data_IF_749624945460
#
_entry.id   IF_749624945460
#
_cell.length_a   1.000
_cell.length_b   1.000
_cell.length_c   1.000
_cell.angle_alpha   90.00
_cell.angle_beta   90.00
_cell.angle_gamma   90.00
#
_symmetry.space_group_name_H-M   'P 1'
#
loop_
_entity.id
_entity.type
_entity.pdbx_description
1 polymer ?
#
# COMPACT_ATOMS: atom_id res chain seq x y z
N UNK A 1 -0.01 13.17 13.70
CA UNK A 1 0.27 13.11 12.11
C UNK A 1 0.32 11.20 12.33
N UNK A 2 0.12 10.38 11.30
CA UNK A 2 0.12 8.91 10.63
C UNK A 2 0.94 8.64 10.02
N UNK A 3 2.00 8.48 10.86
CA UNK A 3 3.46 8.00 9.98
C UNK A 3 3.74 6.76 10.31
N UNK A 4 3.41 5.93 10.53
CA UNK A 4 3.53 4.54 11.26
C UNK A 4 4.44 3.40 10.10
N UNK A 5 4.15 3.58 8.70
CA UNK A 5 4.43 2.80 7.52
C UNK A 5 5.26 4.29 7.45
N UNK A 6 5.61 4.94 7.33
CA UNK A 6 6.26 6.58 6.73
C UNK A 6 7.78 6.02 7.86
N UNK A 7 7.49 6.16 9.13
CA UNK A 7 8.35 6.01 10.10
C UNK A 7 9.35 4.24 10.43
N UNK A 8 9.08 3.16 9.56
CA UNK A 8 9.57 2.10 9.53
C UNK A 8 10.68 2.16 9.48
N UNK A 9 11.47 3.36 9.00
CA UNK A 9 13.12 3.29 9.07
C UNK A 9 13.66 4.10 10.15
N UNK A 10 12.43 5.10 10.98
CA UNK A 10 13.09 5.53 12.15
C UNK A 10 12.96 5.21 13.05
N UNK A 11 12.35 3.68 13.09
CA UNK A 11 11.98 3.09 14.86
C UNK A 11 13.22 1.73 14.00
N UNK A 12 13.69 1.23 12.89
CA UNK A 12 15.14 0.52 12.79
C UNK A 12 15.98 1.30 13.06
N UNK A 13 16.09 2.70 13.04
CA UNK A 13 17.28 3.13 13.30
C UNK A 13 17.24 3.68 14.57
N UNK A 14 16.24 4.24 15.26
CA UNK A 14 16.10 4.13 16.96
C UNK A 14 17.00 2.57 17.39
N UNK A 15 15.64 1.86 17.16
CA UNK A 15 16.35 0.25 17.60
C UNK A 15 18.08 0.12 17.43
N UNK A 16 18.62 0.34 16.12
CA UNK A 16 19.85 0.30 15.77
C UNK A 16 21.25 1.37 16.80
N UNK A 17 20.03 2.85 16.96
CA UNK A 17 20.99 3.16 17.80
C UNK A 17 21.29 2.76 19.14
N UNK A 18 20.09 2.23 19.71
CA UNK A 18 20.21 1.56 20.90
C UNK A 18 21.04 0.50 21.66
N UNK A 19 21.17 -0.03 20.03
CA UNK A 19 22.09 -1.40 20.50
C UNK A 19 23.59 -1.32 20.33
N UNK A 20 23.78 -0.16 19.40
CA UNK A 20 25.32 0.75 19.21
C UNK A 20 25.81 1.10 20.43
N UNK A 21 24.56 1.97 21.38
CA UNK A 21 25.23 2.90 22.58
C UNK A 21 25.47 1.31 23.73
N UNK A 22 24.48 0.51 23.67
CA UNK A 22 24.76 -0.14 24.76
C UNK A 22 26.16 -1.03 24.43
N UNK A 23 26.93 -0.83 23.62
CA UNK A 23 28.57 -1.22 23.43
C UNK A 23 28.17 -2.40 23.11
N UNK A 24 29.94 -3.41 23.10
CA UNK A 24 30.39 -4.34 23.15
C UNK A 24 29.70 -4.86 21.86
N UNK A 25 29.34 -6.56 22.01
CA UNK A 25 28.99 -7.45 20.52
C UNK A 25 27.60 -6.57 20.71
N UNK A 26 26.93 -5.72 21.13
CA UNK A 26 25.71 -5.33 20.65
C UNK A 26 26.02 -4.73 19.59
N UNK A 27 26.89 -3.73 19.61
CA UNK A 27 27.43 -2.48 18.88
C UNK A 27 27.83 -3.33 17.43
N UNK A 28 28.75 -4.35 17.52
CA UNK A 28 29.37 -5.58 16.31
C UNK A 28 27.89 -5.79 15.81
N UNK A 29 26.67 -5.92 16.33
CA UNK A 29 25.62 -6.83 16.19
C UNK A 29 24.77 -5.07 14.78
N UNK A 30 24.64 -4.50 15.74
CA UNK A 30 24.39 -3.41 15.01
C UNK A 30 24.68 -2.59 13.52
N UNK A 31 25.80 -2.62 13.77
CA UNK A 31 26.90 -2.73 12.30
C UNK A 31 26.30 -3.53 11.44
N UNK A 32 26.49 -4.66 11.81
CA UNK A 32 25.96 -6.17 11.01
C UNK A 32 24.71 -5.50 10.36
N UNK A 33 23.49 -5.85 11.11
CA UNK A 33 22.14 -5.26 10.67
C UNK A 33 21.89 -4.04 9.51
N UNK A 34 22.98 -2.76 10.22
CA UNK A 34 23.01 -2.00 9.46
C UNK A 34 23.40 -2.19 7.86
N UNK A 35 24.54 -2.85 8.39
CA UNK A 35 25.28 -3.37 6.72
C UNK A 35 24.54 -4.46 5.73
N UNK A 36 23.69 -5.23 6.65
CA UNK A 36 22.75 -6.20 5.90
C UNK A 36 21.53 -5.38 4.96
N UNK A 37 20.99 -4.34 5.85
CA UNK A 37 19.76 -3.68 5.12
C UNK A 37 20.54 -3.09 4.24
N UNK A 38 21.43 -2.28 4.33
CA UNK A 38 21.93 -1.19 3.14
C UNK A 38 22.63 -1.82 1.96
N UNK A 39 22.92 -3.39 2.34
CA UNK A 39 23.29 -4.25 1.27
C UNK A 39 21.62 -5.12 0.49
N UNK A 40 21.21 -5.34 0.85
CA UNK A 40 20.15 -6.19 0.64
C UNK A 40 19.60 -5.64 -0.94
N UNK A 41 19.18 -4.02 -1.62
CA UNK A 41 19.13 -4.11 -2.60
C UNK A 41 20.54 -4.28 -3.84
N UNK A 42 21.42 -3.97 -3.21
CA UNK A 42 22.76 -4.04 -3.93
C UNK A 42 23.29 -5.54 -4.54
N UNK A 43 22.58 -6.41 -3.14
CA UNK A 43 22.72 -8.11 -3.31
C UNK A 43 21.66 -8.68 -4.61
N UNK A 44 20.47 -7.85 -4.42
CA UNK A 44 19.74 -7.81 -5.46
C UNK A 44 19.56 -7.78 -6.73
N UNK A 45 20.52 -6.36 -6.65
CA UNK A 45 20.94 -5.91 -7.99
C UNK A 45 22.00 -6.73 -8.60
N UNK A 46 23.01 -7.73 -8.03
CA UNK A 46 24.31 -8.60 -8.21
C UNK A 46 23.68 -9.82 -8.60
N UNK A 47 22.60 -10.26 -7.68
CA UNK A 47 21.51 -11.24 -8.40
C UNK A 47 21.44 -11.31 -9.64
N UNK A 48 20.54 -10.78 -10.09
CA UNK A 48 19.64 -10.04 -11.12
C UNK A 48 21.20 -9.72 -12.43
N UNK A 49 21.89 -9.37 -12.50
CA UNK A 49 23.49 -9.15 -13.08
C UNK A 49 23.86 -10.71 -13.40
N UNK A 50 24.15 -11.95 -12.67
CA UNK A 50 24.41 -13.06 -12.64
C UNK A 50 23.49 -13.92 -13.23
N UNK A 51 22.16 -13.46 -13.09
CA UNK A 51 21.09 -14.06 -13.61
C UNK A 51 20.72 -14.06 -15.39
N UNK A 52 21.42 -12.86 -15.32
CA UNK A 52 21.18 -12.12 -16.95
C UNK A 52 19.21 -11.77 -16.71
N UNK A 53 18.96 -11.59 -15.96
CA UNK A 53 17.68 -11.24 -15.90
C UNK A 53 17.55 -9.52 -15.85
N UNK A 54 18.63 -8.29 -15.36
CA UNK A 54 18.84 -7.14 -15.58
C UNK A 54 18.23 -6.48 -16.36
N UNK A 55 17.04 -5.45 -15.81
CA UNK A 55 17.00 -4.06 -16.80
C UNK A 55 16.87 -3.34 -16.39
N UNK A 56 16.92 -2.17 -17.17
CA UNK A 56 17.32 -0.88 -16.99
C UNK A 56 16.86 0.38 -15.31
N UNK A 57 15.33 -0.48 -15.03
CA UNK A 57 15.04 0.01 -13.75
C UNK A 57 15.67 -0.85 -12.64
N UNK A 58 16.62 -1.37 -12.63
CA UNK A 58 17.22 -2.36 -11.33
C UNK A 58 18.70 -1.21 -11.54
N UNK A 59 18.54 -0.24 -11.30
CA UNK A 59 19.69 1.00 -11.11
C UNK A 59 18.98 1.47 -10.13
N UNK A 60 17.83 1.19 -10.08
CA UNK A 60 17.21 2.14 -8.95
C UNK A 60 17.73 1.35 -7.48
N UNK A 61 17.88 -0.29 -7.68
CA UNK A 61 18.37 -0.74 -6.46
C UNK A 61 19.63 -0.26 -6.15
N UNK A 62 20.90 0.20 -6.51
CA UNK A 62 21.96 0.97 -6.65
C UNK A 62 21.72 2.05 -5.53
N UNK A 63 20.83 2.73 -6.18
CA UNK A 63 20.33 4.45 -5.74
C UNK A 63 19.76 4.33 -3.87
N UNK A 64 18.55 2.40 -4.37
CA UNK A 64 18.32 2.32 -2.91
C UNK A 64 19.30 2.04 -2.17
N UNK A 65 20.21 1.62 -2.40
CA UNK A 65 21.11 1.05 -1.43
C UNK A 65 21.85 2.39 -0.56
N UNK A 66 22.38 3.34 -1.48
CA UNK A 66 22.41 4.15 -1.23
C UNK A 66 22.04 5.06 -0.45
N UNK A 67 20.18 5.34 -0.63
CA UNK A 67 19.06 5.89 0.09
C UNK A 67 19.34 5.35 1.23
N UNK A 68 19.64 3.92 1.80
CA UNK A 68 19.22 3.26 2.97
C UNK A 68 20.54 3.77 3.46
N UNK A 69 22.14 3.35 3.24
CA UNK A 69 22.93 3.66 3.63
C UNK A 69 23.39 5.21 4.68
N UNK A 70 23.01 5.95 3.47
CA UNK A 70 23.19 7.68 3.88
C UNK A 70 22.09 8.13 5.18
N UNK A 71 20.39 7.63 4.73
CA UNK A 71 19.24 8.00 5.39
C UNK A 71 19.44 7.10 6.49
N UNK A 72 19.47 5.78 6.87
CA UNK A 72 19.47 5.19 7.90
C UNK A 72 20.84 5.85 9.09
N UNK A 73 21.79 6.08 8.30
CA UNK A 73 22.68 6.53 9.08
C UNK A 73 22.40 7.89 10.00
N UNK A 74 21.98 8.67 9.15
CA UNK A 74 21.42 9.95 9.31
C UNK A 74 20.00 9.98 10.19
N UNK A 75 19.42 9.13 9.99
CA UNK A 75 18.06 8.69 11.25
C UNK A 75 19.32 8.03 12.67
N UNK A 76 20.85 7.39 12.89
CA UNK A 76 20.84 7.12 13.93
C UNK A 76 21.68 8.07 14.82
N UNK A 77 22.23 8.65 13.88
CA UNK A 77 22.99 10.11 14.14
C UNK A 77 22.40 11.26 13.60
N UNK A 78 21.04 11.58 13.98
CA UNK A 78 20.79 13.42 13.80
C UNK A 78 21.51 14.49 14.03
N UNK A 79 22.40 14.25 14.98
CA UNK A 79 23.19 15.17 15.40
C UNK A 79 23.76 15.95 14.37
N UNK A 80 24.43 14.81 13.48
CA UNK A 80 25.06 15.39 12.43
C UNK A 80 24.27 16.65 11.70
N UNK A 81 22.95 15.90 11.45
CA UNK A 81 22.33 16.97 10.70
C UNK A 81 21.81 18.43 11.11
N UNK A 82 21.11 18.05 12.42
CA UNK A 82 20.57 19.08 13.14
C UNK A 82 21.28 20.25 13.60
N UNK A 83 22.04 19.74 14.57
CA UNK A 83 23.37 20.91 15.19
C UNK A 83 23.95 21.93 14.14
N UNK A 84 23.89 21.68 12.85
CA UNK A 84 24.11 22.23 11.55
C UNK A 84 23.05 22.97 10.89
N UNK A 85 21.41 22.74 11.77
CA UNK A 85 20.26 23.60 11.45
C UNK A 85 19.32 23.62 12.48
N UNK A 86 19.31 24.35 13.07
CA UNK A 86 18.13 24.15 14.24
C UNK A 86 16.78 24.79 13.58
N UNK A 87 16.76 25.07 12.43
CA UNK A 87 15.24 24.66 11.50
C UNK A 87 14.61 23.28 11.52
N UNK A 88 15.39 22.37 11.67
CA UNK A 88 14.93 20.80 10.95
C UNK A 88 15.51 19.85 12.17
N UNK A 89 13.94 19.21 12.40
CA UNK A 89 13.59 18.42 13.54
C UNK A 89 13.76 17.12 12.99
N UNK A 90 14.05 16.49 14.26
CA UNK A 90 14.37 15.22 14.19
C UNK A 90 13.13 14.14 13.20
N UNK A 91 11.94 14.75 13.63
CA UNK A 91 11.12 14.07 12.76
C UNK A 91 10.63 14.74 11.37
N UNK A 92 11.36 15.95 11.02
CA UNK A 92 11.18 16.13 9.45
C UNK A 92 12.44 15.63 8.78
N UNK A 93 13.74 15.39 9.46
CA UNK A 93 14.48 14.95 8.92
C UNK A 93 14.46 13.35 8.75
N UNK A 94 13.45 12.58 9.89
CA UNK A 94 12.89 11.12 9.75
C UNK A 94 11.89 10.94 8.61
N UNK A 95 10.77 11.58 8.88
CA UNK A 95 10.03 11.99 7.23
C UNK A 95 10.56 11.89 5.88
N UNK A 96 11.56 13.34 5.37
CA UNK A 96 12.03 13.14 4.31
C UNK A 96 12.89 12.03 3.93
N UNK A 97 13.53 11.85 4.78
CA UNK A 97 14.85 10.60 4.17
C UNK A 97 14.08 8.96 4.35
N UNK A 98 12.65 8.78 5.17
CA UNK A 98 11.49 7.61 4.62
C UNK A 98 10.78 8.11 3.10
N UNK A 99 10.55 9.41 3.19
CA UNK A 99 9.68 9.26 2.03
C UNK A 99 10.79 9.52 0.73
N UNK A 100 12.05 9.39 0.49
CA UNK A 100 13.23 9.33 -0.38
C UNK A 100 13.25 7.77 -0.27
N UNK A 101 13.09 7.24 0.34
CA UNK A 101 13.39 5.16 0.69
C UNK A 101 12.06 5.07 -0.21
N UNK A 102 10.96 5.18 0.10
CA UNK A 102 10.10 4.42 -0.18
C UNK A 102 9.45 4.90 -1.55
N UNK A 103 9.92 6.57 -1.95
CA UNK A 103 9.46 6.79 -3.84
C UNK A 103 10.21 5.96 -4.29
N UNK A 104 11.36 5.87 -4.10
CA UNK A 104 12.55 4.74 -4.96
C UNK A 104 12.51 3.21 -4.38
N UNK A 105 11.80 3.01 -3.79
CA UNK A 105 10.67 1.74 -3.49
C UNK A 105 10.01 1.32 -4.64
N UNK A 106 8.82 2.60 -4.55
CA UNK A 106 7.45 2.79 -5.31
C UNK A 106 8.34 2.91 -7.04
N UNK A 107 8.83 3.29 -7.64
CA UNK A 107 9.25 3.84 -8.54
C UNK A 107 9.99 2.58 -9.08
N UNK A 108 10.55 1.99 -8.19
CA UNK A 108 11.37 -0.05 -9.22
C UNK A 108 10.36 -0.82 -8.92
N UNK A 109 9.58 -1.08 -8.05
CA UNK A 109 8.18 -1.82 -8.17
C UNK A 109 7.49 -1.17 -9.72
N UNK A 110 6.99 -0.09 -9.55
CA UNK A 110 6.09 0.33 -10.76
C UNK A 110 7.10 -0.42 -12.27
N UNK A 111 8.12 0.46 -12.46
CA UNK A 111 8.77 0.14 -13.37
C UNK A 111 9.09 -1.14 -13.79
N UNK A 112 9.52 -2.15 -12.58
CA UNK A 112 9.41 -3.14 -12.97
C UNK A 112 8.55 -4.29 -13.29
N UNK A 113 7.23 -4.03 -12.38
CA UNK A 113 5.84 -4.56 -12.56
C UNK A 113 5.71 -4.28 -14.33
N UNK A 114 5.73 -3.19 -14.84
CA UNK A 114 5.19 -2.50 -16.23
C UNK A 114 6.42 -3.71 -17.34
N UNK A 115 7.51 -3.81 -17.09
CA UNK A 115 8.59 -4.17 -18.13
C UNK A 115 8.68 -5.56 -17.91
N UNK A 116 7.76 -6.52 -16.68
CA UNK A 116 7.62 -7.79 -16.51
C UNK A 116 6.09 -8.26 -17.66
N UNK A 117 5.04 -7.29 -17.56
CA UNK A 117 4.20 -6.85 -18.63
C UNK A 117 4.37 -7.09 -19.49
N UNK A 118 5.03 -6.44 -20.20
CA UNK A 118 5.58 -5.62 -21.64
C UNK A 118 6.32 -7.38 -21.77
N UNK A 119 7.22 -8.10 -21.40
CA UNK A 119 7.80 -9.43 -21.82
C UNK A 119 6.73 -10.85 -21.25
N UNK A 120 5.77 -10.79 -20.57
CA UNK A 120 5.01 -11.47 -20.43
C UNK A 120 3.13 -12.23 -21.34
N UNK A 121 3.47 -13.45 -21.38
CA UNK A 121 2.46 -14.17 -22.53
C UNK A 121 0.63 -13.73 -21.53
N UNK A 122 -0.40 -14.53 -22.09
CA UNK A 122 -1.54 -14.00 -21.10
C UNK A 122 -1.59 -14.60 -19.86
N UNK A 123 -0.90 -16.23 -19.50
CA UNK A 123 -1.24 -16.67 -18.56
C UNK A 123 0.23 -16.02 -17.03
N UNK A 124 1.05 -15.28 -17.71
CA UNK A 124 1.99 -14.76 -17.14
C UNK A 124 1.15 -13.59 -16.31
N UNK A 125 0.98 -12.94 -17.24
CA UNK A 125 -0.10 -11.44 -17.16
C UNK A 125 -1.21 -12.01 -15.84
N UNK A 126 -1.88 -12.94 -16.41
CA UNK A 126 -2.76 -13.09 -14.65
C UNK A 126 -1.97 -13.78 -13.43
N UNK A 127 -1.43 -14.39 -13.98
CA UNK A 127 -0.19 -14.72 -12.68
C UNK A 127 0.33 -13.50 -11.91
N UNK A 128 0.54 -12.04 -13.02
CA UNK A 128 1.31 -11.10 -12.28
C UNK A 128 -0.20 -10.57 -11.29
N UNK A 129 -1.04 -10.55 -12.11
CA UNK A 129 -2.34 -9.87 -11.37
C UNK A 129 -2.75 -10.16 -9.95
N UNK A 130 -2.66 -11.83 -9.76
CA UNK A 130 -2.72 -12.44 -8.74
C UNK A 130 -1.55 -12.26 -7.67
N UNK A 131 -0.45 -11.69 -7.52
CA UNK A 131 0.44 -11.52 -6.98
C UNK A 131 0.57 -9.76 -6.58
N UNK A 132 -0.11 -9.64 -7.73
CA UNK A 132 -0.38 -7.76 -7.22
C UNK A 132 -1.82 -7.66 -6.47
N UNK A 133 -2.66 -8.39 -6.53
CA UNK A 133 -3.72 -8.86 -5.70
C UNK A 133 -3.69 -9.43 -3.94
N UNK A 134 -2.67 -10.02 -4.14
CA UNK A 134 -2.03 -10.85 -2.67
C UNK A 134 -1.61 -9.43 -2.07
N UNK A 135 -0.35 -8.65 -3.05
CA UNK A 135 0.11 -7.74 -1.70
C UNK A 135 -0.96 -6.61 -1.41
N UNK A 136 -1.60 -6.20 -2.12
CA UNK A 136 -3.01 -5.36 -2.23
C UNK A 136 -3.69 -5.61 -0.83
N UNK A 137 -4.32 -6.74 -0.56
CA UNK A 137 -5.16 -7.45 0.48
C UNK A 137 -4.45 -7.66 1.91
N UNK A 138 -2.77 -7.92 1.44
CA UNK A 138 -2.17 -8.49 2.58
C UNK A 138 -1.40 -6.72 3.45
N UNK A 139 -1.33 -5.57 2.02
CA UNK A 139 -1.38 -4.26 2.42
C UNK A 139 -2.25 -3.87 3.31
N UNK A 140 -3.24 -3.81 2.50
CA UNK A 140 -5.10 -3.42 3.41
C UNK A 140 -4.93 -4.05 4.76
N UNK A 141 -4.55 -5.32 5.03
CA UNK A 141 -5.30 -6.02 6.36
C UNK A 141 -3.74 -5.33 7.15
N UNK A 142 -2.76 -5.47 6.86
CA UNK A 142 -1.42 -4.28 7.49
C UNK A 142 -1.94 -2.91 8.67
N UNK A 143 -2.31 -2.41 6.95
CA UNK A 143 -2.65 -0.79 7.41
C UNK A 143 -3.77 -1.05 8.32
N UNK A 144 -5.30 -1.82 8.27
CA UNK A 144 -5.78 -1.50 9.45
C UNK A 144 -5.46 -1.85 10.70
N UNK A 145 -4.65 -3.14 10.87
CA UNK A 145 -4.19 -3.81 12.05
C UNK A 145 -3.43 -2.96 12.98
N UNK A 146 -2.41 -2.33 12.25
CA UNK A 146 -0.86 -2.23 12.72
C UNK A 146 -1.14 -0.48 12.83
N UNK A 147 -2.01 0.01 11.67
CA UNK A 147 -1.97 1.83 11.25
C UNK A 147 -2.95 2.29 12.08
N UNK A 148 -4.12 1.92 11.63
CA UNK A 148 -5.79 2.02 11.84
C UNK A 148 -6.00 2.12 13.24
N UNK A 149 -5.83 0.64 13.30
CA UNK A 149 -6.35 0.66 14.69
C UNK A 149 -5.88 1.42 16.19
N UNK A 150 -4.42 1.13 15.95
CA UNK A 150 -2.91 1.75 17.40
C UNK A 150 -3.94 3.62 17.15
N UNK A 151 -4.14 3.86 15.90
CA UNK A 151 -4.12 5.20 15.83
C UNK A 151 -5.39 6.22 16.50
N UNK A 152 -6.20 4.57 16.53
CA UNK A 152 -7.70 4.62 16.82
C UNK A 152 -7.61 5.05 18.66
N UNK A 153 -7.06 4.17 19.10
CA UNK A 153 -6.50 4.12 20.62
C UNK A 153 -5.54 5.10 21.27
N UNK A 154 -5.18 5.63 20.55
CA UNK A 154 -4.42 6.75 21.33
C UNK A 154 -4.80 7.84 20.69
N UNK A 155 -6.24 8.16 19.61
CA UNK A 155 -6.67 9.18 19.86
C UNK A 155 -7.99 8.96 20.76
N UNK A 156 -8.29 7.93 20.74
CA UNK A 156 -9.61 8.06 22.05
C UNK A 156 -8.78 8.08 23.74
N UNK A 157 -7.42 7.71 23.78
CA UNK A 157 -6.65 8.37 24.93
C UNK A 157 -6.55 9.12 25.39
N UNK A 158 -6.09 10.15 24.25
CA UNK A 158 -5.89 11.61 23.95
C UNK A 158 -7.12 12.48 24.45
N UNK A 159 -8.09 11.79 23.82
CA UNK A 159 -9.97 12.82 24.21
C UNK A 159 -10.19 12.36 25.70
N UNK A 160 -9.84 11.13 25.65
CA UNK A 160 -10.72 10.39 27.41
C UNK A 160 -10.69 11.96 27.99
N UNK A 161 -10.14 13.14 28.12
CA UNK A 161 -10.58 14.28 28.97
C UNK A 161 -11.24 15.90 27.83
N UNK A 162 -11.68 15.28 26.62
CA UNK A 162 -11.42 16.11 25.50
C UNK A 162 -13.72 16.26 25.45
N UNK A 163 -14.11 16.70 24.42
CA UNK A 163 -15.62 16.58 24.03
C UNK A 163 -16.15 15.33 23.88
N UNK A 164 -17.14 14.50 24.78
CA UNK A 164 -17.52 13.36 24.41
C UNK A 164 -17.52 12.75 23.02
N UNK A 165 -17.77 13.57 22.14
CA UNK A 165 -18.51 13.53 20.61
C UNK A 165 -17.26 13.07 19.92
N UNK A 166 -15.77 13.59 20.50
CA UNK A 166 -14.59 13.41 19.66
C UNK A 166 -14.18 11.69 19.43
N UNK A 167 -14.31 11.21 20.84
CA UNK A 167 -14.80 9.39 20.53
C UNK A 167 -14.83 8.59 20.07
N UNK A 168 -16.50 8.71 20.21
CA UNK A 168 -17.38 9.14 19.60
C UNK A 168 -17.11 8.56 17.92
N UNK A 169 -16.84 9.90 17.65
CA UNK A 169 -16.68 10.02 16.27
C UNK A 169 -15.30 9.42 15.49
N UNK A 170 -14.14 9.25 16.24
CA UNK A 170 -13.25 8.50 15.74
C UNK A 170 -13.12 7.05 15.95
N UNK A 171 -14.23 6.54 16.39
CA UNK A 171 -14.71 5.37 16.61
C UNK A 171 -15.64 5.13 15.08
N UNK A 172 -16.09 6.35 14.91
CA UNK A 172 -17.22 5.97 13.73
C UNK A 172 -16.29 6.07 12.36
N UNK A 173 -15.78 7.08 12.45
CA UNK A 173 -14.36 6.99 11.00
C UNK A 173 -13.76 5.66 11.41
N UNK A 174 -13.09 5.17 11.97
CA UNK A 174 -12.63 3.74 11.66
C UNK A 174 -13.26 2.66 11.38
N UNK A 175 -14.74 2.83 11.77
CA UNK A 175 -15.38 1.82 10.93
C UNK A 175 -16.11 1.57 9.93
N UNK A 176 -15.84 3.43 8.86
CA UNK A 176 -16.26 3.51 7.60
C UNK A 176 -15.15 3.17 6.86
N UNK A 177 -13.94 3.12 7.89
CA UNK A 177 -12.63 2.82 7.44
C UNK A 177 -12.50 1.20 6.91
N UNK A 178 -13.13 0.39 8.08
CA UNK A 178 -13.10 -0.79 7.90
C UNK A 178 -13.85 -1.69 7.11
N UNK A 179 -15.20 -0.98 6.78
CA UNK A 179 -16.05 -1.53 5.94
C UNK A 179 -15.28 -0.93 3.77
N UNK A 180 -14.87 0.06 3.88
CA UNK A 180 -14.33 0.45 2.40
C UNK A 180 -13.04 -1.02 2.48
N UNK A 181 -12.13 -1.09 3.30
CA UNK A 181 -11.13 -2.31 3.16
C UNK A 181 -11.68 -3.47 3.12
N UNK A 182 -12.94 -4.07 3.88
CA UNK A 182 -13.25 -4.73 3.74
C UNK A 182 -14.12 -5.17 2.26
N UNK A 183 -14.68 -4.23 1.38
CA UNK A 183 -15.16 -4.52 0.35
C UNK A 183 -13.88 -4.29 -0.79
N UNK A 184 -13.40 -3.90 -0.56
CA UNK A 184 -11.50 -3.77 -1.87
C UNK A 184 -11.20 -5.60 -1.30
N UNK A 185 -10.97 -5.95 -0.43
CA UNK A 185 -10.95 -7.39 -0.16
C UNK A 185 -11.73 -8.54 -0.84
N UNK A 186 -12.53 -7.82 -0.39
CA UNK A 186 -13.79 -9.28 -1.07
C UNK A 186 -13.92 -8.64 -2.63
N UNK A 187 -13.74 -7.35 -3.06
CA UNK A 187 -13.77 -7.78 -4.41
C UNK A 187 -12.45 -8.03 -5.32
N UNK A 188 -11.43 -7.78 -4.33
CA UNK A 188 -9.95 -8.21 -5.10
C UNK A 188 -9.96 -10.27 -4.64
N UNK A 189 -10.24 -10.84 -3.86
CA UNK A 189 -10.41 -12.26 -3.22
C UNK A 189 -11.31 -12.54 -4.74
N UNK A 190 -12.35 -12.38 -4.79
CA UNK A 190 -12.92 -12.39 -6.30
C UNK A 190 -11.98 -12.54 -7.76
N UNK A 191 -11.70 -11.28 -7.46
CA UNK A 191 -10.61 -10.83 -8.90
C UNK A 191 -9.69 -12.30 -8.70
N UNK A 192 -9.24 -12.59 -7.70
CA UNK A 192 -8.16 -13.67 -7.37
C UNK A 192 -8.93 -15.12 -8.07
N UNK A 193 -9.88 -15.18 -7.82
CA UNK A 193 -10.75 -16.70 -8.44
C UNK A 193 -11.24 -16.50 -9.73
N UNK A 194 -11.62 -15.32 -10.05
CA UNK A 194 -11.74 -14.95 -11.61
C UNK A 194 -10.27 -15.71 -12.38
N UNK A 195 -9.22 -14.99 -11.94
CA UNK A 195 -7.52 -15.21 -12.18
C UNK A 195 -7.32 -16.81 -12.33
N UNK A 196 -7.90 -17.52 -11.87
CA UNK A 196 -7.70 -19.00 -11.84
C UNK A 196 -8.39 -19.45 -12.53
N UNK A 197 -9.36 -18.98 -12.77
CA UNK A 197 -10.43 -19.71 -14.08
C UNK A 197 -10.38 -19.20 -15.35
N UNK A 198 -9.50 -17.91 -15.53
CA UNK A 198 -8.79 -17.40 -16.57
C UNK A 198 -7.48 -18.35 -16.90
N UNK A 199 -6.58 -18.78 -16.16
CA UNK A 199 -5.76 -19.48 -16.87
C UNK A 199 -6.33 -21.08 -16.82
N UNK A 200 -7.27 -21.91 -16.87
CA UNK A 200 -7.63 -22.97 -16.36
C UNK A 200 -8.61 -22.85 -17.84
N UNK A 201 -9.24 -21.89 -18.48
CA UNK A 201 -10.33 -22.10 -19.59
C UNK A 201 -10.73 -20.49 -19.90
N UNK A 202 -9.68 -19.57 -20.37
CA UNK A 202 -10.34 -18.63 -20.65
C UNK A 202 -11.57 -17.88 -20.71
N UNK A 203 -12.20 -18.90 -22.21
CA UNK A 203 -13.85 -18.72 -22.50
C UNK A 203 -14.84 -19.77 -22.27
N UNK A 204 -14.28 -20.45 -21.10
CA UNK A 204 -15.51 -21.17 -20.29
C UNK A 204 -16.49 -20.45 -19.82
N UNK A 205 -17.66 -21.07 -19.64
CA UNK A 205 -19.25 -20.70 -18.45
C UNK A 205 -19.02 -20.41 -17.23
N UNK A 206 -17.90 -21.33 -16.72
CA UNK A 206 -17.20 -20.62 -14.88
C UNK A 206 -16.83 -19.40 -15.25
N UNK A 207 -15.85 -19.18 -15.97
CA UNK A 207 -14.85 -17.90 -16.25
C UNK A 207 -15.64 -16.55 -16.46
N UNK A 208 -16.55 -16.78 -17.37
CA UNK A 208 -17.56 -15.86 -17.65
C UNK A 208 -18.69 -15.45 -16.47
N UNK A 209 -19.10 -16.31 -15.70
CA UNK A 209 -20.48 -16.28 -14.81
C UNK A 209 -18.95 -15.86 -13.63
N UNK A 210 -17.75 -16.33 -12.87
CA UNK A 210 -17.14 -15.42 -12.38
C UNK A 210 -17.06 -13.99 -12.77
N UNK A 211 -16.86 -13.83 -13.96
CA UNK A 211 -16.09 -12.48 -14.64
C UNK A 211 -17.53 -11.34 -14.20
N UNK A 212 -19.19 -11.72 -14.45
CA UNK A 212 -20.05 -11.45 -14.47
C UNK A 212 -20.43 -10.80 -12.96
N UNK A 213 -20.07 -12.12 -12.00
CA UNK A 213 -20.19 -11.79 -10.58
C UNK A 213 -19.15 -11.18 -10.07
N UNK A 214 -17.95 -10.85 -10.21
CA UNK A 214 -17.36 -9.81 -9.91
C UNK A 214 -17.33 -8.65 -10.57
N UNK A 215 -18.25 -8.53 -11.93
CA UNK A 215 -18.69 -7.32 -12.19
C UNK A 215 -19.69 -6.38 -11.63
N UNK A 216 -20.57 -7.06 -11.03
CA UNK A 216 -21.59 -6.60 -10.32
C UNK A 216 -21.27 -6.34 -8.96
N UNK A 217 -20.24 -7.54 -8.52
CA UNK A 217 -19.72 -6.74 -7.27
C UNK A 217 -18.58 -6.00 -6.90
N UNK A 218 -18.26 -5.29 -7.96
CA UNK A 218 -17.18 -4.30 -7.93
C UNK A 218 -18.35 -3.06 -7.70
N UNK A 219 -19.01 -2.85 -8.46
CA UNK A 219 -20.20 -1.60 -9.35
C UNK A 219 -20.85 -1.43 -7.95
N UNK A 220 -21.35 -2.51 -7.56
CA UNK A 220 -21.99 -2.41 -5.69
C UNK A 220 -21.00 -1.70 -5.23
N UNK A 221 -19.78 -2.28 -4.82
CA UNK A 221 -18.74 -1.85 -3.81
C UNK A 221 -18.31 -0.09 -4.04
N UNK A 222 -18.15 0.02 -5.64
CA UNK A 222 -17.78 1.24 -5.78
C UNK A 222 -19.09 2.30 -4.93
N UNK A 223 -20.64 1.83 -5.34
CA UNK A 223 -21.49 2.70 -5.14
C UNK A 223 -21.79 2.95 -3.72
N UNK A 224 -21.73 1.49 -2.82
CA UNK A 224 -21.43 1.79 -1.74
C UNK A 224 -20.42 2.43 -0.95
N UNK A 225 -19.39 2.83 -1.62
CA UNK A 225 -18.22 3.38 -0.84
C UNK A 225 -18.06 4.90 -0.95
N UNK A 226 -18.28 5.35 -2.32
CA UNK A 226 -18.72 6.65 -2.54
C UNK A 226 -20.18 7.13 -1.73
N UNK A 227 -21.20 6.47 -1.62
CA UNK A 227 -22.75 6.75 -0.30
C UNK A 227 -21.96 6.71 0.93
N UNK A 228 -20.87 5.44 1.63
CA UNK A 228 -20.23 5.96 2.82
C UNK A 228 -19.74 7.43 2.81
N UNK A 229 -18.78 7.60 2.40
CA UNK A 229 -18.14 9.03 2.03
C UNK A 229 -19.25 10.33 2.08
N UNK A 230 -20.06 10.73 1.41
CA UNK A 230 -21.20 11.39 1.20
C UNK A 230 -22.77 11.11 2.95
N UNK A 231 -22.10 10.21 3.00
CA UNK A 231 -22.74 9.80 4.77
C UNK A 231 -22.24 10.42 5.85
N UNK A 232 -20.51 10.30 5.44
CA UNK A 232 -19.64 10.70 6.89
C UNK A 232 -19.73 12.37 6.90
N UNK A 233 -19.89 13.32 5.84
CA UNK A 233 -19.81 14.71 5.87
C UNK A 233 -20.96 15.10 6.49
N UNK A 234 -22.88 14.17 5.83
CA UNK A 234 -24.20 14.28 6.55
C UNK A 234 -24.06 14.42 8.01
N UNK A 235 -23.76 13.08 8.62
CA UNK A 235 -23.49 12.78 9.99
C UNK A 235 -22.80 13.77 10.77
N UNK A 236 -21.49 14.10 10.20
CA UNK A 236 -20.87 15.33 10.74
C UNK A 236 -21.63 16.30 11.30
N UNK A 237 -22.56 16.81 10.51
CA UNK A 237 -23.24 17.84 10.38
C UNK A 237 -24.46 17.86 11.57
N UNK A 238 -24.70 16.39 11.67
CA UNK A 238 -25.95 16.57 13.08
C UNK A 238 -24.62 16.56 14.15
N UNK A 239 -23.52 15.83 14.07
CA UNK A 239 -23.19 15.78 15.55
C UNK A 239 -21.65 17.06 15.68
N UNK A 240 -21.69 17.97 14.83
CA UNK A 240 -20.82 19.19 14.78
C UNK A 240 -20.70 19.66 16.49
N UNK A 241 -21.64 20.47 16.51
CA UNK A 241 -22.34 20.64 18.34
C UNK A 241 -21.26 20.37 18.97
N UNK A 242 -20.96 18.64 19.01
CA UNK A 242 -20.52 17.64 19.88
C UNK A 242 -19.02 17.76 19.63
N UNK A 243 -18.65 18.01 18.84
CA UNK A 243 -17.52 17.84 18.09
C UNK A 243 -16.03 19.35 18.91
N UNK A 244 -14.94 18.99 18.72
CA UNK A 244 -14.01 19.87 19.37
C UNK A 244 -13.27 20.66 17.92
N UNK A 245 -13.70 19.86 16.71
CA UNK A 245 -13.25 20.37 15.59
C UNK A 245 -14.10 20.16 14.66
N UNK A 246 -14.74 20.51 13.70
CA UNK A 246 -16.03 20.50 12.96
C UNK A 246 -15.15 20.59 11.34
N UNK A 247 -13.85 19.33 10.54
CA UNK A 247 -13.37 20.02 9.80
C UNK A 247 -14.48 19.12 8.71
N UNK A 248 -14.93 19.62 7.91
CA UNK A 248 -15.54 18.90 6.39
C UNK A 248 -14.75 18.92 5.12
N UNK A 249 -13.98 17.82 5.25
CA UNK A 249 -13.29 17.45 3.64
C UNK A 249 -14.36 16.63 3.29
N UNK A 250 -14.21 16.64 1.81
CA UNK A 250 -14.23 16.21 0.40
C UNK A 250 -13.77 14.87 0.31
N UNK A 251 -13.54 14.10 0.91
CA UNK A 251 -12.39 13.07 0.78
C UNK A 251 -12.55 11.71 0.15
N UNK A 252 -12.89 11.32 -1.00
CA UNK A 252 -12.65 10.35 -1.47
C UNK A 252 -11.56 9.66 -1.67
N UNK A 253 -12.18 7.99 -0.88
CA UNK A 253 -11.36 7.08 -0.68
C UNK A 253 -10.41 6.44 -2.31
N UNK A 254 -9.48 7.48 -3.26
CA UNK A 254 -9.17 7.59 -4.52
C UNK A 254 -8.77 6.18 -4.75
N UNK A 255 -7.53 5.60 -3.93
CA UNK A 255 -6.83 4.51 -4.35
C UNK A 255 -7.99 3.07 -4.42
N UNK A 256 -8.90 3.16 -3.42
CA UNK A 256 -9.71 2.22 -3.16
C UNK A 256 -10.89 1.96 -4.41
N UNK A 257 -11.09 3.50 -4.67
CA UNK A 257 -12.02 3.59 -6.09
C UNK A 257 -11.35 3.17 -7.12
N UNK A 258 -10.41 3.79 -7.31
CA UNK A 258 -9.38 3.26 -8.71
C UNK A 258 -9.35 1.73 -8.90
N UNK A 259 -8.55 0.87 -7.69
CA UNK A 259 -8.41 -0.34 -7.77
C UNK A 259 -9.69 -0.97 -8.16
N UNK A 260 -11.00 -0.47 -7.59
CA UNK A 260 -12.41 -1.22 -8.10
C UNK A 260 -12.70 -0.84 -9.12
N UNK A 261 -12.25 -0.06 -10.06
CA UNK A 261 -13.06 0.73 -11.06
C UNK A 261 -11.90 -0.07 -12.46
N UNK A 262 -10.54 -0.06 -11.96
CA UNK A 262 -10.14 -1.03 -13.30
C UNK A 262 -10.17 -2.58 -12.90
N UNK A 263 -10.54 -3.42 -11.62
CA UNK A 263 -11.25 -4.29 -11.28
C UNK A 263 -12.20 -4.76 -12.38
N UNK A 264 -13.32 -3.62 -12.05
CA UNK A 264 -14.77 -3.48 -12.87
C UNK A 264 -14.21 -3.57 -14.40
N UNK A 265 -13.37 -2.92 -15.11
CA UNK A 265 -12.90 -2.37 -16.31
C UNK A 265 -12.54 -3.45 -17.02
N UNK A 266 -11.53 -4.62 -16.12
CA UNK A 266 -10.57 -5.45 -16.54
C UNK A 266 -11.76 -6.26 -16.85
N UNK A 267 -12.55 -6.74 -15.99
CA UNK A 267 -13.43 -8.10 -16.60
C UNK A 267 -14.60 -7.33 -17.27
N UNK A 268 -15.13 -6.01 -17.94
CA UNK A 268 -15.61 -5.79 -18.52
C UNK A 268 -15.30 -5.95 -20.03
N UNK A 269 -14.30 -5.96 -20.09
CA UNK A 269 -13.23 -5.85 -21.46
C UNK A 269 -13.42 -7.43 -22.01
N UNK A 270 -13.07 -8.70 -20.48
CA UNK A 270 -12.93 -9.77 -21.10
C UNK A 270 -14.22 -10.05 -21.56
N UNK A 271 -15.40 -9.37 -21.40
CA UNK A 271 -16.67 -9.75 -21.81
C UNK A 271 -17.19 -9.45 -22.98
N UNK A 272 -16.54 -8.23 -23.67
CA UNK A 272 -16.24 -7.81 -24.41
C UNK A 272 -15.54 -8.57 -25.48
N UNK A 273 -14.52 -9.32 -25.36
CA UNK A 273 -13.44 -9.92 -25.92
C UNK A 273 -14.07 -11.40 -26.31
N UNK A 274 -14.49 -11.87 -25.58
CA UNK A 274 -15.72 -13.09 -25.64
C UNK A 274 -16.44 -13.14 -26.38
N UNK A 275 -17.42 -12.09 -26.71
CA UNK A 275 -18.66 -11.61 -27.06
C UNK A 275 -18.04 -11.67 -29.02
N UNK A 276 -16.40 -11.15 -29.07
CA UNK A 276 -16.23 -10.52 -30.67
C UNK A 276 -15.71 -12.39 -30.86
N UNK A 277 -15.05 -13.31 -29.98
CA UNK A 277 -14.85 -14.38 -30.17
C UNK A 277 -15.76 -15.23 -30.76
N UNK A 278 -16.84 -15.09 -29.97
CA UNK A 278 -18.11 -16.22 -30.58
C UNK A 278 -18.48 -15.84 -31.85
N UNK A 279 -18.80 -14.37 -32.01
CA UNK A 279 -19.03 -14.20 -33.02
C UNK A 279 -18.10 -14.34 -34.55
N UNK A 280 -17.10 -14.36 -34.62
CA UNK A 280 -16.05 -14.86 -35.77
C UNK A 280 -16.06 -16.45 -35.75
N UNK A 281 -16.03 -17.00 -34.85
CA UNK A 281 -16.31 -18.62 -34.55
C UNK A 281 -17.42 -19.14 -35.42
N UNK A 282 -18.67 -17.91 -35.44
CA UNK A 282 -19.64 -18.58 -35.87
C UNK A 282 -19.43 -18.04 -37.27
N UNK A 283 -18.66 -17.53 -37.91
CA UNK A 283 -18.61 -17.53 -39.14
C UNK A 283 -17.31 -18.20 -40.17
N UNK A 284 -16.87 -18.80 -39.15
CA UNK A 284 -15.75 -20.07 -39.73
C UNK A 284 -16.48 -21.45 -40.16
#
# INVERSE_FOLDING_TARGET
MVNGILNIFAYIAVWLRNMSLAGGGQNAFAIFMFCLIGCMPLAGFIVLCIRNRKIDADYLLLGLSAALFIGIYMMINPGYVIDGNALVTSDMLNLAISSVIWSVLACYAVLRIVESIDKADSTQIVEIIKKIICVIVVFTAFVIGYVSLPELVRTNRTNAGAMPGDAGWAVILFIFQLVNAALVIWVLIRGYRLCNSIIENEYSDETIHMAERLSKTSKSAISVMVILELSKNVLQLFIMTTLSNADFKISLPLYELIILVVAYMGVRNLAKTKAIKEENDSYI
#
